data_IF_373164736568
#
_entry.id   IF_373164736568
#
_cell.length_a   1.000
_cell.length_b   1.000
_cell.length_c   1.000
_cell.angle_alpha   90.00
_cell.angle_beta   90.00
_cell.angle_gamma   90.00
#
_symmetry.space_group_name_H-M   'P 1'
#
loop_
_entity.id
_entity.type
_entity.pdbx_description
1 polymer ?
#
# COMPACT_ATOMS: atom_id res chain seq x y z
N UNK A 1 36.05 31.70 -5.52
CA UNK A 1 34.82 30.98 -6.30
C UNK A 1 34.18 29.93 -5.53
N UNK A 2 33.06 30.18 -4.88
CA UNK A 2 32.03 29.03 -4.12
C UNK A 2 31.25 28.49 -4.90
N UNK A 3 31.19 27.36 -5.56
CA UNK A 3 30.73 26.67 -6.14
C UNK A 3 29.20 26.41 -5.58
N UNK A 4 28.13 27.04 -5.85
CA UNK A 4 26.88 26.56 -5.16
C UNK A 4 26.10 25.74 -6.04
N UNK A 5 26.63 24.34 -4.94
CA UNK A 5 26.03 23.52 -4.90
C UNK A 5 24.05 23.47 -5.27
N UNK A 6 23.82 23.35 -6.13
CA UNK A 6 22.30 23.41 -6.20
C UNK A 6 21.82 22.10 -5.42
N UNK A 7 21.54 22.25 -4.62
CA UNK A 7 20.66 21.43 -3.41
C UNK A 7 19.53 20.88 -4.13
N UNK A 8 19.63 19.90 -4.99
CA UNK A 8 18.55 18.83 -5.66
C UNK A 8 18.14 17.78 -4.67
N UNK A 9 16.90 18.00 -4.39
CA UNK A 9 16.32 17.29 -3.29
C UNK A 9 16.14 15.86 -3.66
N UNK A 10 16.95 14.59 -3.34
CA UNK A 10 17.39 13.67 -3.49
C UNK A 10 15.81 12.74 -3.65
N UNK A 11 16.30 11.97 -4.93
CA UNK A 11 14.59 10.88 -4.96
C UNK A 11 14.04 10.13 -3.99
N UNK A 12 13.06 10.16 -3.36
CA UNK A 12 12.60 10.05 -2.29
C UNK A 12 13.11 8.13 -1.98
N UNK A 13 13.14 7.80 -2.67
CA UNK A 13 13.49 6.06 -2.38
C UNK A 13 15.48 6.00 -2.24
N UNK A 14 15.65 7.01 -2.46
CA UNK A 14 17.26 7.32 -2.09
C UNK A 14 17.57 7.86 -0.88
N UNK A 15 16.47 8.84 -0.45
CA UNK A 15 16.16 9.82 1.19
C UNK A 15 15.61 8.14 1.89
N UNK A 16 14.76 7.59 1.76
CA UNK A 16 14.77 6.51 2.32
C UNK A 16 16.00 5.02 2.55
N UNK A 17 16.83 5.05 1.54
CA UNK A 17 17.85 4.46 1.30
C UNK A 17 18.98 5.10 2.07
N UNK A 18 19.25 6.22 2.43
CA UNK A 18 20.07 6.72 3.03
C UNK A 18 19.72 6.67 4.38
N UNK A 19 18.72 6.96 4.78
CA UNK A 19 18.22 6.45 6.15
C UNK A 19 18.72 5.05 6.91
N UNK A 20 17.81 4.21 5.64
CA UNK A 20 17.92 2.98 6.32
C UNK A 20 19.32 2.84 6.68
N UNK A 21 20.30 2.83 5.62
CA UNK A 21 21.78 2.80 5.78
C UNK A 21 22.31 3.38 7.02
N UNK A 22 21.71 4.48 7.36
CA UNK A 22 22.33 5.01 9.00
C UNK A 22 22.03 4.57 9.92
N UNK A 23 21.21 3.67 9.79
CA UNK A 23 20.45 2.55 10.95
C UNK A 23 19.38 3.89 11.75
N UNK A 24 18.71 4.67 10.98
CA UNK A 24 17.47 5.50 11.16
C UNK A 24 16.00 4.65 11.50
N UNK A 25 15.07 5.54 12.18
CA UNK A 25 13.99 5.11 11.57
C UNK A 25 13.64 5.25 10.53
N UNK A 26 12.32 4.61 10.45
CA UNK A 26 11.36 5.00 9.20
C UNK A 26 10.33 4.93 9.49
N UNK A 27 9.28 6.18 9.52
CA UNK A 27 7.68 5.84 9.40
C UNK A 27 7.04 5.38 8.91
N UNK A 28 6.62 3.73 8.91
CA UNK A 28 5.77 4.00 8.07
C UNK A 28 3.78 3.76 8.48
N UNK A 29 2.97 4.23 7.35
CA UNK A 29 1.41 4.08 8.31
C UNK A 29 0.94 3.12 8.59
N UNK A 30 -0.08 3.01 9.34
CA UNK A 30 -0.78 2.01 9.70
C UNK A 30 -2.14 2.28 9.81
N UNK A 31 -3.59 1.52 10.27
CA UNK A 31 -4.74 1.72 10.59
C UNK A 31 -5.31 2.32 9.27
N UNK A 32 -4.84 1.66 8.00
CA UNK A 32 -5.79 2.64 6.95
C UNK A 32 -7.47 1.97 6.85
N UNK A 33 -7.56 1.01 7.27
CA UNK A 33 -8.85 0.28 7.87
C UNK A 33 -9.88 0.40 8.85
N UNK A 34 -8.99 1.35 9.85
CA UNK A 34 -9.52 1.55 11.45
C UNK A 34 -9.93 3.06 11.23
N UNK A 35 -8.90 3.73 10.20
CA UNK A 35 -9.47 5.04 9.60
C UNK A 35 -10.67 5.23 8.82
N UNK A 36 -10.76 4.28 7.76
CA UNK A 36 -12.15 4.06 6.91
C UNK A 36 -13.26 4.13 7.84
N UNK A 37 -13.10 3.08 8.81
CA UNK A 37 -13.95 2.31 9.86
C UNK A 37 -14.54 3.84 10.50
N UNK A 38 -14.15 4.75 11.16
CA UNK A 38 -13.99 5.85 11.67
C UNK A 38 -15.00 6.64 10.92
N UNK A 39 -14.78 6.87 9.47
CA UNK A 39 -15.31 7.40 8.49
C UNK A 39 -16.83 6.54 7.92
N UNK A 40 -17.19 5.47 8.37
CA UNK A 40 -18.39 4.95 8.42
C UNK A 40 -18.26 3.66 7.58
N UNK A 41 -17.33 3.15 7.41
CA UNK A 41 -17.07 1.58 6.61
C UNK A 41 -17.25 0.83 7.38
N UNK A 42 -18.73 -0.36 6.91
CA UNK A 42 -19.33 -1.16 7.58
C UNK A 42 -18.38 -2.33 7.77
N UNK A 43 -18.59 -2.78 9.18
CA UNK A 43 -17.61 -3.86 9.59
C UNK A 43 -17.85 -5.37 8.48
N UNK A 44 -16.58 -6.09 7.96
CA UNK A 44 -17.29 -6.94 6.85
C UNK A 44 -17.10 -6.53 5.52
N UNK A 45 -17.23 -5.12 5.17
CA UNK A 45 -17.53 -4.59 3.48
C UNK A 45 -15.21 -4.69 3.85
N UNK A 46 -15.29 -4.80 2.31
CA UNK A 46 -13.99 -4.62 2.12
C UNK A 46 -13.22 -3.54 1.26
N UNK A 47 -12.67 -2.78 2.47
CA UNK A 47 -12.05 -1.25 2.21
C UNK A 47 -11.53 -0.77 0.77
N UNK A 48 -10.90 -1.87 0.27
CA UNK A 48 -10.43 -1.39 -0.91
C UNK A 48 -11.51 -0.94 -2.63
N UNK A 49 -12.57 -1.60 -2.22
CA UNK A 49 -13.85 -0.88 -2.92
C UNK A 49 -14.09 0.53 -2.65
N UNK A 50 -13.90 1.09 -1.46
CA UNK A 50 -14.16 2.51 -1.15
C UNK A 50 -13.03 3.40 -2.07
N UNK A 51 -11.44 3.03 -2.61
CA UNK A 51 -10.77 3.24 -3.92
C UNK A 51 -11.52 4.12 -4.94
N UNK A 52 -12.85 3.55 -5.61
CA UNK A 52 -13.89 3.61 -6.18
C UNK A 52 -15.16 4.35 -6.02
N UNK A 53 -15.72 3.61 -4.96
CA UNK A 53 -16.55 4.34 -4.39
C UNK A 53 -17.47 5.59 -3.57
N UNK A 54 -15.99 5.76 -2.92
CA UNK A 54 -15.91 6.70 -1.94
C UNK A 54 -14.73 7.24 -1.49
N UNK A 55 -13.66 8.01 -2.67
CA UNK A 55 -12.30 7.79 -2.88
C UNK A 55 -11.72 8.96 -1.97
N UNK A 56 -12.75 10.23 -1.62
CA UNK A 56 -12.31 10.85 -0.30
C UNK A 56 -12.43 10.42 0.84
N UNK A 57 -12.93 10.04 1.45
CA UNK A 57 -12.74 8.74 2.53
C UNK A 57 -11.47 8.00 2.27
N UNK A 58 -10.98 7.74 1.14
CA UNK A 58 -9.55 6.90 1.23
C UNK A 58 -8.63 8.19 1.59
N UNK A 59 -8.77 9.32 0.64
CA UNK A 59 -7.58 10.59 0.05
C UNK A 59 -7.93 10.95 2.06
N UNK A 60 -8.64 11.15 2.79
CA UNK A 60 -8.43 11.97 4.01
C UNK A 60 -8.02 10.64 5.26
N UNK A 61 -8.24 9.78 5.41
CA UNK A 61 -7.48 8.80 5.81
C UNK A 61 -5.84 8.94 5.33
N UNK A 62 -5.49 9.07 4.55
CA UNK A 62 -4.03 8.94 3.59
C UNK A 62 -3.75 10.09 4.38
N UNK A 63 -4.21 11.43 3.77
CA UNK A 63 -3.84 12.58 4.61
C UNK A 63 -3.49 12.79 6.30
N UNK A 64 -4.42 11.59 6.69
CA UNK A 64 -4.36 12.40 8.13
C UNK A 64 -2.74 11.22 8.69
N UNK A 65 -2.84 10.49 7.69
CA UNK A 65 -1.60 9.31 8.05
C UNK A 65 -0.32 10.13 7.67
N UNK A 66 -0.29 10.72 6.57
CA UNK A 66 0.77 11.44 6.17
C UNK A 66 1.27 13.21 7.19
N UNK A 67 -0.26 13.87 7.47
CA UNK A 67 0.27 14.83 8.60
C UNK A 67 0.60 13.88 9.58
N UNK A 68 0.56 12.80 10.41
CA UNK A 68 1.06 12.26 11.78
C UNK A 68 2.11 12.06 11.12
N UNK A 69 2.73 12.49 10.30
CA UNK A 69 4.34 12.00 10.38
C UNK A 69 4.67 10.61 9.47
N UNK A 70 3.74 10.25 8.56
CA UNK A 70 4.40 8.72 7.76
C UNK A 70 5.57 8.90 6.37
N UNK A 71 6.37 8.78 6.68
CA UNK A 71 7.14 8.62 5.13
C UNK A 71 7.17 7.50 4.55
N UNK A 72 6.29 6.77 4.61
CA UNK A 72 6.20 5.64 3.80
C UNK A 72 4.29 5.10 3.94
N UNK A 73 3.47 5.62 2.83
CA UNK A 73 2.37 4.90 2.64
C UNK A 73 1.96 3.86 2.61
N UNK A 74 1.47 3.33 2.40
CA UNK A 74 0.71 1.90 2.17
C UNK A 74 -0.78 2.53 1.14
N UNK A 75 -0.62 1.86 0.32
CA UNK A 75 -1.88 1.51 -0.48
C UNK A 75 -2.98 0.95 -0.18
N UNK A 76 -4.28 1.27 -0.02
CA UNK A 76 -5.43 0.54 0.36
C UNK A 76 -6.28 -0.22 -0.95
N UNK A 77 -5.23 -1.72 -0.86
CA UNK A 77 -4.96 -2.35 -2.18
C UNK A 77 -4.95 -3.93 -1.37
N UNK A 78 -4.84 -3.99 -0.40
CA UNK A 78 -4.31 -5.04 0.41
C UNK A 78 -5.47 -6.58 -0.47
N UNK A 79 -6.91 -6.64 0.04
CA UNK A 79 -7.52 -7.38 -0.89
C UNK A 79 -7.75 -7.11 -2.09
N UNK A 80 -7.62 -6.25 -2.90
CA UNK A 80 -7.84 -5.91 -4.20
C UNK A 80 -7.56 -7.09 -5.47
N UNK A 81 -7.79 -7.84 -5.38
CA UNK A 81 -7.42 -9.60 -6.41
C UNK A 81 -7.93 -9.87 -7.47
N UNK A 82 -8.00 -10.44 -8.16
CA UNK A 82 -8.97 -10.84 -9.04
C UNK A 82 -9.76 -11.86 -8.57
N UNK A 83 -9.28 -12.74 -8.01
CA UNK A 83 -10.80 -13.68 -7.11
C UNK A 83 -11.59 -13.03 -6.30
N UNK A 84 -11.07 -12.01 -6.19
CA UNK A 84 -12.60 -11.10 -5.57
C UNK A 84 -13.10 -10.20 -6.24
N UNK A 85 -12.71 -9.36 -6.98
CA UNK A 85 -12.94 -8.53 -7.56
C UNK A 85 -12.82 -8.51 -9.00
N UNK A 86 -12.66 -9.50 -9.85
CA UNK A 86 -12.78 -10.24 -11.12
C UNK A 86 -11.67 -8.79 -11.47
N UNK A 87 -12.49 -8.10 -12.95
CA UNK A 87 -11.97 -7.13 -13.63
C UNK A 87 -11.80 -5.91 -13.44
N UNK A 88 -12.58 -5.42 -12.25
CA UNK A 88 -12.24 -4.72 -11.24
C UNK A 88 -10.83 -4.08 -10.74
N UNK A 89 -10.70 -5.38 -9.98
CA UNK A 89 -8.94 -5.13 -9.44
C UNK A 89 -8.10 -4.61 -9.47
N UNK A 90 -7.66 -4.18 -11.14
CA UNK A 90 -6.77 -3.49 -11.57
C UNK A 90 -7.45 -2.19 -11.52
N UNK A 91 -8.75 -2.13 -11.98
CA UNK A 91 -9.14 -0.36 -11.56
C UNK A 91 -9.12 0.40 -9.84
N UNK A 92 -9.29 -0.55 -9.48
CA UNK A 92 -9.15 -0.75 -7.52
C UNK A 92 -7.97 -0.09 -7.08
N UNK A 93 -6.53 -1.09 -7.55
CA UNK A 93 -5.59 -0.92 -7.91
C UNK A 93 -4.79 0.43 -8.13
N UNK A 94 -5.03 0.58 -9.26
CA UNK A 94 -4.50 1.87 -10.05
C UNK A 94 -5.43 3.51 -9.38
N UNK A 95 -6.73 3.20 -8.65
CA UNK A 95 -7.14 4.10 -8.27
C UNK A 95 -6.56 4.08 -6.54
N UNK A 96 -6.15 3.27 -5.84
CA UNK A 96 -5.43 2.78 -4.76
C UNK A 96 -4.05 4.16 -4.73
N UNK A 97 -3.17 3.35 -5.72
CA UNK A 97 -1.95 4.24 -5.63
C UNK A 97 -2.31 5.75 -6.17
N UNK A 98 -3.27 5.58 -7.16
CA UNK A 98 -3.05 7.63 -7.55
C UNK A 98 -4.03 8.25 -5.83
N UNK A 99 -4.74 7.49 -5.31
CA UNK A 99 -5.01 8.03 -3.93
C UNK A 99 -4.17 8.52 -3.35
N UNK A 100 -3.50 7.83 -3.03
CA UNK A 100 -2.26 7.36 -1.70
C UNK A 100 -1.00 8.47 -2.35
N UNK A 101 -0.71 8.79 -3.80
CA UNK A 101 0.03 10.04 -3.81
C UNK A 101 -0.71 11.03 -3.95
N UNK A 102 -1.26 11.46 -3.96
CA UNK A 102 -2.34 12.46 -4.15
C UNK A 102 -2.19 12.94 -2.51
N UNK A 103 -3.02 12.30 -1.89
CA UNK A 103 -2.92 12.59 -0.58
C UNK A 103 -1.53 12.74 0.05
N UNK A 104 -0.47 12.22 -0.05
CA UNK A 104 1.22 12.31 0.31
C UNK A 104 1.73 12.24 -0.72
N UNK A 105 2.24 13.53 -0.79
CA UNK A 105 3.28 13.42 -2.11
C UNK A 105 4.10 13.79 -1.77
N UNK A 106 5.09 13.50 -0.73
CA UNK A 106 5.85 13.74 0.18
C UNK A 106 6.13 12.86 0.52
N UNK A 107 5.37 11.54 0.73
CA UNK A 107 6.02 9.90 1.25
C UNK A 107 6.32 9.16 0.31
N UNK A 108 6.71 8.07 0.72
CA UNK A 108 6.96 6.99 -0.39
C UNK A 108 5.95 6.31 -0.59
N UNK A 109 5.01 5.94 -1.70
CA UNK A 109 3.81 4.89 -1.78
C UNK A 109 4.25 3.34 -2.01
N UNK A 110 3.72 2.68 -1.27
CA UNK A 110 4.07 1.29 -0.80
C UNK A 110 3.03 0.59 -1.46
N UNK A 111 2.89 -0.65 -2.35
CA UNK A 111 1.83 -1.17 -2.67
C UNK A 111 1.29 -2.39 -1.54
N UNK A 112 0.07 -2.27 -1.38
CA UNK A 112 0.24 -3.39 -0.48
C UNK A 112 -0.73 -4.62 -1.24
N UNK A 113 -0.09 -5.79 -0.62
CA UNK A 113 -0.68 -6.67 -1.33
C UNK A 113 -0.58 -8.12 -0.62
N UNK A 114 -2.04 -8.69 -0.39
CA UNK A 114 -2.38 -9.51 0.95
C UNK A 114 -2.99 -10.72 0.01
N UNK A 115 -2.82 -11.38 1.04
CA UNK A 115 -3.70 -12.72 0.63
C UNK A 115 -4.69 -13.07 -0.31
N UNK A 116 -4.49 -14.28 -1.88
CA UNK A 116 -5.06 -14.18 -2.66
C UNK A 116 -6.73 -14.57 -2.16
N UNK A 117 -6.56 -15.62 -1.47
CA UNK A 117 -7.76 -16.19 -0.73
C UNK A 117 -8.13 -17.64 -0.95
N UNK A 118 -6.67 -18.04 -1.71
CA UNK A 118 -7.27 -19.16 -2.59
C UNK A 118 -6.96 -20.56 -1.08
N UNK A 119 -7.59 -21.50 -1.35
CA UNK A 119 -7.59 -22.69 -0.91
C UNK A 119 -6.05 -23.17 -0.58
N UNK A 120 -5.18 -22.86 -1.67
CA UNK A 120 -4.11 -23.37 -1.84
C UNK A 120 -2.95 -22.68 -0.02
N UNK A 121 -3.39 -21.31 -0.30
CA UNK A 121 -2.65 -20.16 0.23
C UNK A 121 -3.09 -20.45 2.31
N UNK A 122 -3.92 -21.18 2.15
CA UNK A 122 -4.66 -21.25 3.51
C UNK A 122 -4.34 -22.56 3.69
N UNK A 123 -3.68 -23.41 2.90
CA UNK A 123 -3.09 -25.02 3.32
C UNK A 123 -1.65 -24.53 3.77
N UNK A 124 -0.98 -23.67 2.81
CA UNK A 124 0.52 -23.07 3.19
C UNK A 124 0.44 -22.34 4.81
N UNK A 125 -0.31 -21.46 4.71
CA UNK A 125 -0.11 -20.87 6.26
C UNK A 125 -0.66 -21.43 7.44
N UNK A 126 -0.68 -23.01 6.72
CA UNK A 126 -1.26 -23.86 8.56
C UNK A 126 -0.11 -25.08 8.32
N UNK A 127 0.34 -25.92 7.24
CA UNK A 127 1.24 -26.70 6.89
C UNK A 127 2.69 -26.64 7.25
N UNK A 128 3.24 -25.27 6.66
CA UNK A 128 4.47 -24.84 6.47
C UNK A 128 5.36 -25.18 5.43
N UNK A 129 4.45 -25.87 4.49
CA UNK A 129 5.82 -26.17 3.08
C UNK A 129 5.52 -25.80 2.15
N UNK A 130 7.10 -25.49 1.72
CA UNK A 130 7.71 -24.67 0.76
C UNK A 130 7.75 -25.18 -0.68
N UNK A 131 6.58 -25.78 -0.91
CA UNK A 131 6.38 -25.56 -2.43
C UNK A 131 5.11 -24.62 -2.92
N UNK A 132 4.88 -24.07 -2.17
CA UNK A 132 3.75 -22.96 -2.66
C UNK A 132 4.85 -21.51 -3.40
N UNK A 133 6.54 -21.61 -3.12
CA UNK A 133 7.06 -20.69 -4.08
C UNK A 133 6.73 -20.83 -5.47
N UNK A 134 7.28 -22.21 -5.73
CA UNK A 134 6.97 -22.07 -7.06
C UNK A 134 5.67 -22.01 -7.82
N UNK A 135 4.73 -22.21 -7.26
CA UNK A 135 2.84 -21.78 -7.63
C UNK A 135 2.74 -20.18 -7.62
N UNK A 136 3.19 -19.46 -6.61
CA UNK A 136 3.17 -18.05 -6.34
C UNK A 136 4.16 -17.74 -7.72
N UNK A 137 4.85 -17.88 -8.40
CA UNK A 137 5.98 -17.97 -8.96
C UNK A 137 5.09 -17.99 -10.33
N UNK A 138 4.45 -19.02 -10.66
CA UNK A 138 3.67 -19.25 -11.38
C UNK A 138 2.37 -18.23 -12.32
N UNK A 139 1.77 -17.85 -11.08
CA UNK A 139 0.89 -16.98 -10.97
C UNK A 139 1.15 -15.34 -10.87
N UNK A 140 2.23 -14.90 -11.07
CA UNK A 140 2.94 -13.71 -11.33
C UNK A 140 3.13 -13.37 -12.69
N UNK A 141 3.66 -14.70 -13.81
CA UNK A 141 4.34 -14.52 -14.67
C UNK A 141 2.83 -14.86 -15.79
N UNK A 142 1.55 -15.00 -15.50
CA UNK A 142 0.24 -15.19 -15.87
C UNK A 142 -0.50 -14.25 -15.58
#
# INVERSE_FOLDING_TARGET
>A
MSAFVSGGTLPLADRLSAKLAQHRVVLVDGGVVDGLHALGLPLGEPPEAWCLDRPEAVLEVHRGLAAAGAEVVTTNSVGANHGRYGDDAEAICAASVRLARIAAPDAAIAGAIGPTGSPFERRFLFTGQATAAADLQLRIEN
#
